data_IF_799649642399
#
_entry.id   IF_799649642399
#
_cell.length_a   1.000
_cell.length_b   1.000
_cell.length_c   1.000
_cell.angle_alpha   90.00
_cell.angle_beta   90.00
_cell.angle_gamma   90.00
#
_symmetry.space_group_name_H-M   'P 1'
#
loop_
_entity.id
_entity.type
_entity.pdbx_description
1 polymer ?
#
# COMPACT_ATOMS: atom_id res chain seq x y z
N UNK A 1 -5.61 -49.15 11.25
CA UNK A 1 -6.51 -47.69 11.13
C UNK A 1 -5.69 -46.63 10.93
N UNK A 2 -6.21 -45.79 9.67
CA UNK A 2 -5.26 -44.58 9.93
C UNK A 2 -4.21 -44.13 8.71
N UNK A 3 -4.55 -44.23 7.71
CA UNK A 3 -3.78 -44.10 6.72
C UNK A 3 -5.31 -43.74 5.79
N UNK A 4 -5.60 -42.01 5.69
CA UNK A 4 -6.30 -42.04 4.33
C UNK A 4 -7.16 -40.65 4.91
N UNK A 5 -6.20 -39.72 5.24
CA UNK A 5 -6.81 -37.71 5.75
C UNK A 5 -5.96 -36.85 5.47
N UNK A 6 -4.66 -37.02 4.83
CA UNK A 6 -3.73 -36.27 4.07
C UNK A 6 -4.33 -35.67 2.65
N UNK A 7 -4.98 -37.02 2.12
CA UNK A 7 -5.01 -36.43 0.44
C UNK A 7 -6.54 -35.45 0.43
N UNK A 8 -7.12 -35.74 0.77
CA UNK A 8 -8.43 -35.16 0.91
C UNK A 8 -8.58 -33.52 1.25
N UNK A 9 -8.00 -33.34 2.04
CA UNK A 9 -7.50 -31.65 2.44
C UNK A 9 -6.83 -31.26 1.10
N UNK A 10 -5.39 -31.78 0.63
CA UNK A 10 -4.87 -31.05 -0.58
C UNK A 10 -5.47 -30.91 -1.86
N UNK A 11 -6.75 -31.98 -2.20
CA UNK A 11 -7.68 -31.79 -2.94
C UNK A 11 -8.83 -30.35 -3.26
N UNK A 12 -9.43 -30.83 -2.24
CA UNK A 12 -10.34 -29.52 -0.91
C UNK A 12 -9.60 -28.38 -1.77
N UNK A 13 -8.59 -28.11 -1.29
CA UNK A 13 -7.66 -26.73 -1.08
C UNK A 13 -7.68 -26.00 -2.32
N UNK A 14 -7.12 -27.05 -3.50
CA UNK A 14 -6.97 -27.09 -5.09
C UNK A 14 -8.69 -26.78 -5.42
N UNK A 15 -9.28 -27.19 -4.94
CA UNK A 15 -10.80 -26.73 -5.78
C UNK A 15 -11.33 -25.42 -5.32
N UNK A 16 -10.80 -24.96 -4.53
CA UNK A 16 -11.50 -23.87 -3.50
C UNK A 16 -10.50 -22.56 -4.66
N UNK A 17 -9.06 -23.07 -5.12
CA UNK A 17 -8.59 -22.09 -5.73
C UNK A 17 -9.11 -21.62 -7.01
N UNK A 18 -9.54 -22.69 -7.83
CA UNK A 18 -10.37 -22.47 -9.11
C UNK A 18 -11.20 -21.69 -9.39
N UNK A 19 -12.02 -21.17 -7.91
CA UNK A 19 -13.31 -20.33 -7.94
C UNK A 19 -12.49 -18.88 -7.49
N UNK A 20 -11.27 -18.83 -7.64
CA UNK A 20 -10.51 -17.24 -7.33
C UNK A 20 -10.29 -16.51 -7.99
N UNK A 21 -10.90 -15.31 -8.37
CA UNK A 21 -10.60 -14.61 -9.67
C UNK A 21 -10.08 -13.16 -8.82
N UNK A 22 -8.66 -12.97 -9.42
CA UNK A 22 -7.96 -11.67 -9.33
C UNK A 22 -7.73 -10.78 -10.62
N UNK A 23 -8.46 -9.83 -9.71
CA UNK A 23 -8.24 -8.39 -10.98
C UNK A 23 -7.05 -7.33 -10.59
N UNK A 24 -6.13 -7.42 -11.26
CA UNK A 24 -5.32 -6.19 -12.11
C UNK A 24 -5.70 -5.17 -12.26
N UNK A 25 -6.25 -3.99 -11.66
CA UNK A 25 -6.33 -2.50 -12.19
C UNK A 25 -5.24 -1.27 -12.18
N UNK A 26 -5.06 -0.83 -13.11
CA UNK A 26 -4.15 -0.05 -13.20
C UNK A 26 -4.88 1.52 -13.09
N UNK A 27 -4.09 2.53 -12.04
CA UNK A 27 -5.06 3.44 -12.34
C UNK A 27 -4.40 5.12 -11.40
N UNK A 28 -4.62 6.30 -12.54
CA UNK A 28 -3.08 7.44 -11.41
C UNK A 28 -4.10 6.97 -10.01
N UNK A 29 -2.45 6.98 -9.60
CA UNK A 29 -2.51 7.21 -8.11
C UNK A 29 -2.54 8.38 -7.14
N UNK A 30 -1.73 9.32 -8.52
CA UNK A 30 -1.88 10.91 -7.57
C UNK A 30 -3.42 11.04 -7.84
N UNK A 31 -3.72 10.89 -8.72
CA UNK A 31 -5.47 11.77 -8.64
C UNK A 31 -6.51 10.58 -7.46
N UNK A 32 -6.26 9.26 -7.70
CA UNK A 32 -6.94 8.44 -6.40
C UNK A 32 -6.62 8.69 -4.85
N UNK A 33 -5.58 8.77 -5.09
CA UNK A 33 -4.73 9.64 -3.41
C UNK A 33 -5.64 10.92 -3.23
N UNK A 34 -5.59 11.65 -4.08
CA UNK A 34 -6.21 13.29 -3.89
C UNK A 34 -7.77 13.16 -3.45
N UNK A 35 -8.14 12.14 -4.15
CA UNK A 35 -9.41 12.01 -4.18
C UNK A 35 -9.82 11.36 -2.52
N UNK A 36 -9.38 10.08 -2.41
CA UNK A 36 -9.82 9.42 -1.18
C UNK A 36 -9.00 10.49 0.22
N UNK A 37 -7.83 11.22 0.20
CA UNK A 37 -7.77 12.34 1.22
C UNK A 37 -8.74 13.07 1.50
N UNK A 38 -9.94 13.41 0.86
CA UNK A 38 -11.00 14.45 0.91
C UNK A 38 -12.51 14.05 0.88
N UNK A 39 -12.49 12.52 0.25
CA UNK A 39 -14.09 11.95 0.03
C UNK A 39 -13.53 10.05 0.04
N UNK A 40 -14.51 9.93 0.75
CA UNK A 40 -14.54 8.57 0.93
C UNK A 40 -14.63 7.41 -0.66
N UNK A 41 -15.49 8.12 -1.64
CA UNK A 41 -15.21 7.64 -2.94
C UNK A 41 -15.69 8.52 -3.95
N UNK A 42 -15.52 8.25 -5.19
CA UNK A 42 -15.36 9.19 -6.69
C UNK A 42 -17.04 9.42 -6.73
N UNK A 43 -17.62 8.66 -6.07
CA UNK A 43 -19.14 8.74 -6.35
C UNK A 43 -19.96 10.10 -5.34
N UNK A 44 -18.93 9.82 -4.02
CA UNK A 44 -19.29 11.09 -2.79
C UNK A 44 -18.79 12.33 -3.46
N UNK A 45 -17.49 12.37 -4.18
CA UNK A 45 -16.83 13.32 -4.61
C UNK A 45 -17.63 14.32 -6.04
N UNK A 46 -18.41 13.29 -6.65
CA UNK A 46 -19.62 14.06 -7.29
C UNK A 46 -20.16 14.09 -6.88
N UNK A 47 -21.17 13.57 -5.87
CA UNK A 47 -22.61 14.55 -4.99
C UNK A 47 -22.04 15.47 -4.48
N UNK A 48 -20.90 15.62 -3.82
CA UNK A 48 -20.26 16.88 -3.01
C UNK A 48 -20.41 18.34 -4.27
N UNK A 49 -20.21 17.61 -5.66
CA UNK A 49 -19.49 18.58 -6.42
C UNK A 49 -20.78 18.47 -7.86
N UNK A 50 -22.09 18.14 -7.29
CA UNK A 50 -23.13 17.93 -8.34
C UNK A 50 -23.53 19.52 -9.46
N UNK A 51 -23.05 20.48 -8.79
CA UNK A 51 -23.35 21.63 -9.55
C UNK A 51 -22.14 22.39 -10.59
N UNK A 52 -21.53 21.50 -10.39
CA UNK A 52 -20.02 21.32 -11.22
C UNK A 52 -20.27 20.54 -12.51
N UNK A 53 -21.15 19.82 -12.67
CA UNK A 53 -21.62 19.16 -13.81
C UNK A 53 -20.54 17.68 -13.81
N UNK A 54 -20.47 16.92 -13.25
CA UNK A 54 -18.91 16.04 -12.67
C UNK A 54 -20.06 14.52 -12.70
N UNK A 55 -19.70 13.89 -13.77
CA UNK A 55 -20.03 12.42 -13.26
C UNK A 55 -19.00 11.39 -12.89
N UNK A 56 -19.40 10.74 -12.33
CA UNK A 56 -18.78 9.05 -11.47
C UNK A 56 -17.78 8.58 -13.10
N UNK A 57 -18.76 8.49 -13.88
CA UNK A 57 -18.44 7.67 -15.10
C UNK A 57 -17.29 8.02 -16.10
N UNK A 58 -17.44 9.66 -16.34
CA UNK A 58 -16.03 10.47 -16.54
C UNK A 58 -14.96 10.56 -15.99
N UNK A 59 -14.87 10.73 -14.31
CA UNK A 59 -13.78 10.82 -14.11
C UNK A 59 -13.21 9.28 -13.45
N UNK A 60 -14.07 7.75 -13.37
CA UNK A 60 -13.45 6.85 -13.32
C UNK A 60 -12.87 6.81 -14.93
N UNK A 61 -13.50 7.00 -16.35
CA UNK A 61 -12.90 7.19 -17.35
C UNK A 61 -10.96 7.76 -17.52
N UNK A 62 -11.04 8.83 -16.48
CA UNK A 62 -9.51 9.50 -16.53
C UNK A 62 -8.69 9.09 -15.59
N UNK A 63 -9.23 8.16 -14.14
CA UNK A 63 -8.60 7.48 -13.50
C UNK A 63 -8.08 5.85 -13.79
N UNK A 64 -8.66 5.41 -14.97
CA UNK A 64 -8.42 4.37 -15.87
C UNK A 64 -7.78 4.10 -17.02
N UNK A 65 -7.10 5.40 -16.99
CA UNK A 65 -6.46 6.03 -18.66
C UNK A 65 -7.67 5.33 -19.83
N UNK A 66 -8.63 5.48 -20.07
CA UNK A 66 -9.63 5.45 -21.05
C UNK A 66 -9.71 6.90 -21.38
N UNK A 67 -9.68 7.70 -21.04
CA UNK A 67 -9.80 9.08 -21.97
C UNK A 67 -8.37 9.96 -21.20
N UNK A 68 -8.02 10.79 -22.15
CA UNK A 68 -6.98 11.47 -21.97
C UNK A 68 -7.46 13.27 -20.90
N UNK A 69 -7.22 13.46 -20.21
CA UNK A 69 -7.53 14.99 -19.63
C UNK A 69 -7.04 16.53 -20.40
N UNK A 70 -6.22 15.55 -21.75
CA UNK A 70 -5.95 16.71 -22.32
C UNK A 70 -7.07 17.02 -24.27
N UNK A 71 -7.19 17.91 -24.54
CA UNK A 71 -7.31 17.83 -25.92
C UNK A 71 -6.83 17.38 -26.75
N UNK A 72 -7.00 16.70 -28.18
CA UNK A 72 -6.15 16.23 -29.13
C UNK A 72 -6.57 17.14 -30.20
N UNK A 73 -5.67 17.37 -31.37
CA UNK A 73 -6.00 17.55 -32.94
C UNK A 73 -6.12 15.78 -33.49
N UNK A 74 -6.67 15.82 -34.23
CA UNK A 74 -6.47 14.77 -34.83
C UNK A 74 -5.62 15.33 -36.66
N UNK A 75 -4.68 14.10 -36.57
CA UNK A 75 -4.21 14.84 -38.11
C UNK A 75 -3.83 13.10 -38.76
N UNK A 76 -4.98 12.84 -39.77
CA UNK A 76 -4.71 11.48 -40.28
C UNK A 76 -5.30 10.16 -38.94
N UNK A 77 -4.24 9.45 -38.70
CA UNK A 77 -4.53 8.39 -37.99
C UNK A 77 -3.98 8.92 -36.28
N UNK A 78 -2.91 9.66 -36.34
CA UNK A 78 -2.38 10.06 -35.30
C UNK A 78 -3.37 10.85 -34.36
N UNK A 79 -3.29 11.17 -33.06
CA UNK A 79 -3.99 11.99 -32.27
C UNK A 79 -2.53 12.81 -31.34
N UNK A 80 -2.44 13.87 -31.70
CA UNK A 80 -1.64 14.94 -31.20
C UNK A 80 -2.54 15.70 -29.76
N UNK A 81 -1.68 15.50 -28.93
CA UNK A 81 -2.87 16.18 -27.55
C UNK A 81 -2.14 17.70 -27.01
N UNK A 82 -3.09 18.15 -27.14
CA UNK A 82 -2.28 19.75 -26.40
C UNK A 82 -2.85 20.18 -25.28
N UNK A 83 -1.69 20.66 -25.29
CA UNK A 83 -1.64 21.65 -23.64
C UNK A 83 -2.95 21.84 -22.92
N UNK A 84 -3.71 21.67 -23.36
CA UNK A 84 -5.51 22.26 -22.75
C UNK A 84 -5.95 21.11 -22.18
N UNK A 85 -6.25 21.50 -20.89
CA UNK A 85 -7.42 20.67 -20.09
C UNK A 85 -8.16 20.68 -20.30
N UNK A 86 -9.19 19.52 -20.22
CA UNK A 86 -10.85 19.29 -20.61
C UNK A 86 -11.34 20.25 -19.11
N UNK A 87 -12.30 20.86 -19.77
CA UNK A 87 -13.02 21.42 -18.52
C UNK A 87 -13.00 20.80 -17.03
N UNK A 88 -13.51 19.26 -17.18
CA UNK A 88 -13.98 18.02 -16.59
C UNK A 88 -12.42 18.23 -15.73
N UNK A 89 -11.74 18.39 -16.28
CA UNK A 89 -10.02 18.44 -15.20
C UNK A 89 -9.81 20.06 -14.20
N UNK A 90 -10.40 20.97 -15.11
CA UNK A 90 -10.65 22.24 -14.20
C UNK A 90 -11.13 21.96 -13.59
N UNK A 91 -12.53 21.65 -13.22
CA UNK A 91 -13.27 21.47 -11.96
C UNK A 91 -13.11 20.54 -10.67
N UNK A 92 -12.10 19.51 -11.55
CA UNK A 92 -11.47 18.68 -10.40
C UNK A 92 -10.57 19.11 -9.86
N UNK A 93 -9.59 20.49 -10.35
CA UNK A 93 -8.46 21.03 -9.72
C UNK A 93 -9.55 22.03 -8.43
N UNK A 94 -10.35 22.57 -9.09
CA UNK A 94 -11.12 23.55 -8.40
C UNK A 94 -12.17 22.39 -6.78
N UNK A 95 -12.51 21.53 -6.98
CA UNK A 95 -12.79 20.38 -6.21
C UNK A 95 -12.18 20.05 -5.09
N UNK A 96 -10.82 19.32 -6.05
CA UNK A 96 -9.84 18.51 -4.85
C UNK A 96 -8.58 19.84 -4.41
N UNK A 97 -8.93 21.25 -4.60
CA UNK A 97 -7.72 22.26 -4.35
C UNK A 97 -6.34 22.04 -4.99
N UNK A 98 -6.01 21.76 -5.42
CA UNK A 98 -4.82 20.67 -6.47
C UNK A 98 -5.10 20.80 -7.57
N UNK A 99 -3.34 21.85 -8.17
CA UNK A 99 -3.61 21.51 -9.62
C UNK A 99 -3.48 21.06 -10.75
N UNK A 100 -4.18 20.86 -12.08
CA UNK A 100 -4.27 19.83 -12.81
C UNK A 100 -3.10 19.22 -13.40
N UNK A 101 -2.14 20.29 -13.56
CA UNK A 101 -0.93 19.79 -14.39
C UNK A 101 0.09 18.38 -13.27
N UNK A 102 -0.50 18.42 -11.95
CA UNK A 102 0.24 17.72 -10.98
C UNK A 102 -1.14 15.99 -11.23
N UNK A 103 -2.23 16.91 -11.16
CA UNK A 103 -3.40 15.64 -11.01
C UNK A 103 -3.34 14.70 -12.31
N UNK A 104 -2.40 15.24 -13.37
CA UNK A 104 -2.48 14.99 -14.80
C UNK A 104 -1.66 15.08 -15.41
N UNK A 105 -0.16 14.34 -14.95
CA UNK A 105 1.14 14.31 -15.64
C UNK A 105 0.79 13.69 -17.20
N UNK A 106 1.47 14.55 -18.02
CA UNK A 106 1.64 14.33 -19.25
C UNK A 106 2.31 13.50 -20.02
N UNK A 107 3.27 12.45 -19.51
CA UNK A 107 4.20 11.62 -19.91
C UNK A 107 2.98 10.53 -18.94
N UNK A 108 2.31 10.52 -18.54
CA UNK A 108 2.07 9.24 -18.08
C UNK A 108 0.62 9.01 -18.77
N UNK A 109 -0.02 10.02 -19.01
CA UNK A 109 -1.47 9.84 -19.78
C UNK A 109 -1.02 9.41 -21.94
N UNK A 110 0.19 10.27 -22.34
CA UNK A 110 0.66 9.88 -23.12
C UNK A 110 1.06 8.45 -23.48
N UNK A 111 1.44 7.57 -22.63
CA UNK A 111 1.80 6.24 -22.54
C UNK A 111 0.65 5.19 -22.05
N UNK A 112 -0.15 5.35 -21.41
CA UNK A 112 -1.12 4.50 -21.15
C UNK A 112 -2.56 5.05 -21.76
N UNK A 113 -2.33 6.03 -21.99
CA UNK A 113 -4.21 6.03 -23.14
C UNK A 113 -4.20 4.99 -23.86
N UNK A 114 -5.28 4.28 -23.45
CA UNK A 114 -5.93 3.54 -24.47
C UNK A 114 -5.07 1.79 -24.69
N UNK A 115 -4.60 1.90 -23.82
CA UNK A 115 -3.99 0.25 -22.94
C UNK A 115 -5.30 0.07 -22.47
N UNK A 116 -4.98 -1.44 -21.81
CA UNK A 116 -5.92 -2.33 -21.12
C UNK A 116 -5.45 -2.48 -19.88
N UNK A 117 -5.98 -1.47 -18.92
CA UNK A 117 -5.95 -1.00 -17.58
C UNK A 117 -6.34 -1.99 -16.62
N UNK A 118 -6.91 -3.06 -17.30
CA UNK A 118 -7.66 -4.56 -16.10
C UNK A 118 -7.07 -5.71 -16.99
N UNK A 119 -6.41 -6.67 -16.21
CA UNK A 119 -6.10 -7.56 -16.68
C UNK A 119 -6.68 -9.04 -15.52
N UNK A 120 -7.49 -9.76 -15.41
CA UNK A 120 -7.77 -10.69 -14.91
C UNK A 120 -6.73 -11.61 -15.36
N UNK A 121 -6.49 -12.48 -13.82
CA UNK A 121 -5.34 -13.26 -13.76
C UNK A 121 -6.02 -14.54 -12.79
N UNK A 122 -6.72 -15.94 -13.72
CA UNK A 122 -6.77 -16.51 -12.72
C UNK A 122 -5.90 -17.05 -11.74
N UNK A 123 -6.24 -17.93 -10.75
CA UNK A 123 -5.06 -18.62 -9.85
C UNK A 123 -4.73 -19.73 -10.10
N UNK A 124 -4.59 -20.33 -11.55
CA UNK A 124 -4.21 -21.15 -11.94
C UNK A 124 -2.86 -21.31 -12.15
N UNK A 125 -1.62 -20.22 -12.32
CA UNK A 125 -0.21 -20.65 -11.72
C UNK A 125 0.23 -19.26 -11.82
N UNK A 126 0.90 -18.39 -10.89
CA UNK A 126 1.83 -17.51 -11.00
C UNK A 126 2.95 -17.67 -11.81
N UNK A 127 2.95 -17.70 -13.00
CA UNK A 127 4.18 -17.90 -14.09
C UNK A 127 3.57 -17.63 -15.43
N UNK A 128 3.41 -16.37 -15.83
CA UNK A 128 4.11 -15.28 -16.82
C UNK A 128 4.81 -14.12 -16.64
N UNK A 129 5.95 -14.37 -16.43
CA UNK A 129 6.71 -13.01 -16.54
C UNK A 129 7.75 -13.40 -17.87
N UNK A 130 6.92 -12.79 -18.84
CA UNK A 130 7.76 -12.80 -19.99
C UNK A 130 9.26 -12.45 -20.04
N UNK A 131 10.18 -13.68 -20.23
CA UNK A 131 11.60 -14.03 -19.96
C UNK A 131 12.16 -12.74 -20.13
N UNK A 132 12.34 -11.76 -21.30
CA UNK A 132 13.34 -10.62 -21.22
C UNK A 132 12.67 -9.85 -20.35
N UNK A 133 12.08 -9.46 -19.24
CA UNK A 133 11.78 -8.77 -18.17
C UNK A 133 12.38 -9.37 -16.99
N UNK A 134 12.44 -10.56 -16.86
CA UNK A 134 12.72 -11.38 -15.94
C UNK A 134 14.70 -11.07 -15.82
N UNK A 135 15.32 -11.19 -17.35
CA UNK A 135 16.72 -10.62 -17.19
C UNK A 135 16.71 -9.32 -16.61
N UNK A 136 15.80 -8.39 -17.26
CA UNK A 136 15.78 -7.13 -16.82
C UNK A 136 16.22 -6.62 -15.73
N UNK A 137 15.21 -7.25 -14.51
CA UNK A 137 14.79 -7.41 -13.17
C UNK A 137 15.91 -7.73 -12.46
N UNK A 138 16.79 -8.99 -12.93
CA UNK A 138 17.82 -9.15 -12.40
C UNK A 138 18.92 -8.85 -12.71
N UNK A 139 19.10 -7.89 -13.58
CA UNK A 139 20.15 -6.79 -13.72
C UNK A 139 19.61 -5.14 -13.47
N UNK A 140 18.36 -4.95 -12.84
CA UNK A 140 18.63 -3.81 -11.94
C UNK A 140 19.40 -3.79 -10.84
N UNK A 141 20.27 -3.15 -10.82
CA UNK A 141 20.68 -2.44 -9.35
C UNK A 141 19.75 -2.72 -8.63
N UNK A 142 19.98 -3.65 -6.92
CA UNK A 142 18.99 -3.71 -6.15
C UNK A 142 18.73 -2.15 -5.80
N UNK A 143 17.53 -2.05 -5.60
CA UNK A 143 16.99 -0.21 -4.56
C UNK A 143 17.96 0.33 -4.15
N UNK A 144 18.71 0.76 -4.15
CA UNK A 144 20.49 1.49 -3.23
C UNK A 144 19.72 0.98 -1.86
N UNK A 145 20.08 -0.71 -1.56
CA UNK A 145 20.04 -1.64 -0.11
C UNK A 145 20.76 -0.91 1.25
N UNK A 146 22.17 -0.30 0.66
CA UNK A 146 23.29 0.15 1.29
C UNK A 146 22.44 1.70 2.29
N UNK A 147 21.54 2.68 1.51
CA UNK A 147 21.33 3.72 2.00
C UNK A 147 20.36 3.53 3.24
N UNK A 148 19.74 2.53 2.47
CA UNK A 148 18.05 2.27 3.67
C UNK A 148 18.59 1.13 4.38
N UNK A 149 19.37 0.55 4.14
CA UNK A 149 19.81 -0.41 5.80
C UNK A 149 20.92 0.36 6.51
N UNK A 150 21.27 1.59 5.55
CA UNK A 150 21.85 2.12 6.96
C UNK A 150 20.99 2.54 7.61
N UNK A 151 20.28 3.57 6.86
CA UNK A 151 18.73 4.40 7.72
C UNK A 151 18.47 3.44 8.87
N UNK A 152 18.10 1.76 8.25
CA UNK A 152 17.42 0.96 8.74
C UNK A 152 18.10 0.49 10.50
N UNK A 153 19.96 0.52 9.96
CA UNK A 153 20.37 0.17 11.35
C UNK A 153 20.26 1.28 12.49
N UNK A 154 20.24 2.62 11.67
CA UNK A 154 20.31 3.93 12.65
C UNK A 154 19.39 3.64 13.44
N UNK A 155 17.88 3.45 12.60
CA UNK A 155 16.67 2.94 13.40
C UNK A 155 16.54 2.24 14.27
N UNK A 156 17.45 0.95 13.93
CA UNK A 156 17.00 -0.09 14.88
C UNK A 156 17.63 0.08 16.32
N UNK A 157 19.26 0.68 16.04
CA UNK A 157 19.84 1.27 16.97
C UNK A 157 19.71 1.97 17.79
N UNK A 158 18.14 3.00 17.32
CA UNK A 158 17.89 4.49 18.57
C UNK A 158 16.57 3.37 19.06
N UNK A 159 15.90 2.79 18.39
CA UNK A 159 15.18 2.29 18.76
C UNK A 159 15.57 0.69 20.45
N UNK A 160 16.44 0.35 19.57
CA UNK A 160 16.99 -0.64 20.96
C UNK A 160 18.10 0.66 22.04
N UNK A 161 18.62 1.57 22.06
CA UNK A 161 18.59 2.66 23.44
C UNK A 161 17.36 3.20 23.85
N UNK A 162 16.15 3.44 23.19
CA UNK A 162 14.89 3.30 24.12
C UNK A 162 15.06 2.37 24.65
N UNK A 163 14.56 0.97 23.63
CA UNK A 163 14.32 -0.11 24.56
C UNK A 163 15.07 -0.36 26.24
N UNK A 164 15.83 -0.03 26.28
CA UNK A 164 17.43 -0.66 26.69
C UNK A 164 17.04 0.35 28.42
N UNK A 165 15.85 1.03 28.16
CA UNK A 165 15.66 2.08 29.20
C UNK A 165 14.30 1.49 30.40
N UNK A 166 14.12 0.19 29.47
CA UNK A 166 13.06 -0.11 30.57
C UNK A 166 13.74 -1.67 30.89
N UNK A 167 13.27 -2.14 31.92
CA UNK A 167 13.39 -3.79 32.81
C UNK A 167 13.72 -4.30 31.31
N UNK A 168 14.98 -5.83 32.05
CA UNK A 168 14.79 -6.55 30.86
C UNK A 168 13.72 -7.53 30.64
N UNK A 169 12.75 -7.69 31.81
CA UNK A 169 11.32 -8.46 31.47
C UNK A 169 10.64 -6.95 30.35
N UNK A 170 10.45 -6.17 30.38
CA UNK A 170 9.65 -5.20 30.14
C UNK A 170 10.21 -5.22 28.64
N UNK A 171 11.51 -4.98 28.56
CA UNK A 171 12.12 -4.63 26.59
C UNK A 171 11.82 -6.62 26.14
N UNK A 172 11.66 -7.73 26.44
CA UNK A 172 12.16 -9.05 26.39
C UNK A 172 10.01 -9.04 25.77
N UNK A 173 9.26 -8.59 26.65
CA UNK A 173 7.94 -8.60 26.26
C UNK A 173 7.80 -7.37 24.91
N UNK A 174 7.50 -6.29 25.35
CA UNK A 174 7.67 -5.83 24.39
C UNK A 174 8.14 -5.79 22.64
N UNK A 175 9.83 -6.33 23.21
CA UNK A 175 10.41 -6.79 21.90
C UNK A 175 9.34 -8.07 21.09
N UNK A 176 9.39 -9.00 21.54
CA UNK A 176 8.30 -9.96 21.34
C UNK A 176 6.92 -9.88 20.91
N UNK A 177 6.12 -8.81 21.52
CA UNK A 177 4.68 -8.33 20.95
C UNK A 177 4.63 -7.57 20.03
N UNK A 178 5.57 -6.83 19.44
CA UNK A 178 6.11 -5.69 18.47
C UNK A 178 6.68 -6.62 17.10
N UNK A 179 7.39 -7.34 17.31
CA UNK A 179 7.82 -8.39 16.02
C UNK A 179 9.31 -7.81 15.41
N UNK A 180 9.80 -6.98 16.72
CA UNK A 180 11.32 -6.51 16.60
C UNK A 180 12.69 -7.27 16.20
N UNK A 181 12.51 -8.22 16.85
CA UNK A 181 13.92 -8.90 16.35
C UNK A 181 13.90 -10.13 15.06
N UNK A 182 12.47 -10.32 15.24
CA UNK A 182 12.28 -11.40 13.48
C UNK A 182 11.15 -11.16 13.19
N UNK A 183 10.67 -10.41 12.85
CA UNK A 183 9.66 -10.00 12.78
C UNK A 183 8.19 -10.24 12.61
N UNK A 184 7.80 -11.59 13.69
CA UNK A 184 7.02 -12.24 14.30
C UNK A 184 6.38 -11.65 15.74
N UNK A 185 5.08 -11.31 15.58
CA UNK A 185 4.58 -10.78 15.86
C UNK A 185 3.78 -11.66 17.24
N UNK A 186 3.59 -11.90 18.64
CA UNK A 186 3.40 -12.65 19.20
C UNK A 186 2.27 -12.31 20.63
N UNK A 187 1.17 -13.03 20.00
CA UNK A 187 0.16 -12.75 21.09
C UNK A 187 0.60 -12.72 22.69
N UNK A 188 -0.74 -11.78 23.59
CA UNK A 188 -0.30 -12.08 24.53
C UNK A 188 -0.52 -13.39 25.27
N UNK A 189 -1.21 -14.39 24.65
CA UNK A 189 -1.34 -15.90 24.88
C UNK A 189 -0.57 -16.86 24.55
N UNK A 190 0.47 -16.46 23.62
CA UNK A 190 1.66 -16.80 23.30
C UNK A 190 3.18 -16.81 24.45
N UNK A 191 2.72 -15.25 24.94
CA UNK A 191 3.69 -14.57 25.74
C UNK A 191 3.53 -15.13 26.91
N UNK A 192 1.88 -15.34 27.27
CA UNK A 192 2.02 -15.98 28.61
C UNK A 192 2.75 -17.43 28.87
N UNK A 193 2.74 -18.15 27.52
CA UNK A 193 3.62 -19.16 27.75
C UNK A 193 4.64 -19.63 27.66
N UNK A 194 5.37 -18.43 27.07
CA UNK A 194 6.93 -18.56 26.81
C UNK A 194 7.10 -17.89 28.11
N UNK A 195 6.65 -16.94 28.59
CA UNK A 195 7.47 -16.00 30.48
C UNK A 195 6.93 -16.64 31.67
N UNK A 196 5.95 -17.88 31.44
CA UNK A 196 5.64 -18.49 32.57
C UNK A 196 4.65 -17.22 33.37
N UNK A 197 4.17 -17.15 32.96
CA UNK A 197 3.13 -15.84 33.64
C UNK A 197 1.69 -16.07 33.31
N UNK A 198 1.17 -15.04 34.25
CA UNK A 198 -0.64 -15.41 34.03
C UNK A 198 -0.58 -14.05 33.04
N UNK A 199 -1.78 -14.32 31.81
CA UNK A 199 -2.22 -13.06 30.77
C UNK A 199 -2.32 -12.03 30.98
N UNK A 200 -3.08 -11.57 32.64
CA UNK A 200 -3.40 -10.36 33.25
C UNK A 200 -1.61 -9.69 33.36
N UNK A 201 -1.07 -10.47 34.07
CA UNK A 201 0.33 -9.84 34.24
C UNK A 201 1.04 -9.42 33.30
N UNK A 202 1.19 -10.22 32.21
CA UNK A 202 1.63 -9.81 31.06
C UNK A 202 1.25 -8.30 30.74
N UNK A 203 -0.21 -8.22 30.15
CA UNK A 203 -1.09 -6.70 30.24
C UNK A 203 -0.62 -5.44 30.81
N UNK A 204 -0.15 -6.07 32.29
CA UNK A 204 0.13 -4.87 33.11
C UNK A 204 1.33 -4.46 32.96
N UNK A 205 2.41 -5.44 32.49
CA UNK A 205 3.82 -5.12 32.23
C UNK A 205 4.01 -4.27 30.80
N UNK A 206 3.09 -4.79 29.74
CA UNK A 206 3.17 -4.32 28.79
C UNK A 206 2.66 -2.79 28.98
N UNK A 207 1.52 -2.70 29.36
CA UNK A 207 0.76 -1.22 29.73
C UNK A 207 1.79 -0.03 30.69
N UNK A 208 2.46 -0.60 31.70
CA UNK A 208 3.77 -0.39 32.21
C UNK A 208 4.95 0.22 31.63
N UNK A 209 5.26 -0.47 30.25
CA UNK A 209 6.56 -0.31 29.34
C UNK A 209 5.60 0.68 28.37
N UNK A 210 4.57 0.21 28.02
CA UNK A 210 3.89 1.84 26.82
C UNK A 210 3.97 3.07 27.76
N UNK A 211 3.37 2.97 28.83
CA UNK A 211 3.42 3.99 29.55
C UNK A 211 4.71 4.62 29.87
N UNK A 212 5.83 4.12 30.08
CA UNK A 212 7.41 4.55 30.28
C UNK A 212 8.10 4.87 28.80
N UNK A 213 7.67 4.38 28.28
CA UNK A 213 8.21 4.93 26.86
C UNK A 213 7.20 6.07 26.28
N UNK A 214 6.40 6.18 26.94
CA UNK A 214 5.16 7.65 26.38
C UNK A 214 6.31 8.84 27.30
N UNK A 215 6.82 8.55 28.07
CA UNK A 215 7.17 9.75 28.59
C UNK A 215 8.20 10.97 28.28
N UNK A 216 7.55 12.24 27.88
CA UNK A 216 8.34 13.41 27.17
C UNK A 216 9.71 13.09 26.44
N UNK A 217 10.93 13.04 27.70
CA UNK A 217 12.03 12.77 27.30
C UNK A 217 12.37 11.40 26.40
N UNK A 218 11.77 10.25 26.15
CA UNK A 218 11.71 9.06 25.38
C UNK A 218 10.73 9.73 24.17
N UNK A 219 9.46 9.63 24.30
CA UNK A 219 8.89 10.12 23.19
C UNK A 219 9.31 11.40 22.08
N UNK A 220 10.22 12.15 22.48
CA UNK A 220 11.17 13.25 21.55
C UNK A 220 12.01 12.37 20.86
N UNK A 221 12.80 11.37 20.98
CA UNK A 221 13.68 10.61 20.73
C UNK A 221 13.19 9.91 19.78
N UNK A 222 11.79 9.23 19.86
CA UNK A 222 11.31 8.46 19.20
C UNK A 222 10.44 9.01 17.86
N UNK A 223 9.83 10.35 17.76
CA UNK A 223 9.05 11.26 17.28
C UNK A 223 10.58 11.97 16.03
N UNK A 224 11.72 12.04 16.52
CA UNK A 224 12.55 12.39 15.47
C UNK A 224 13.03 11.36 14.50
N UNK A 225 12.52 10.34 14.73
CA UNK A 225 12.62 8.93 13.40
C UNK A 225 11.42 9.07 12.61
N UNK A 226 10.23 9.94 13.23
CA UNK A 226 9.39 9.82 12.15
C UNK A 226 9.00 11.25 11.32
#
# INVERSE_FOLDING_TARGET
MESDNSDTYELEDQELLEDLRLEMKIKNNILWKKIHEKFPSVAALCRANEGLGMYPTQVGKLLAFKTSPFYYRRVGKEKTYVREYRKLCLVLEQALNYPAEILFPEELYQKFVGTQTSKAIQLNSFSALPSPEKQKILFLPAPDNVSHELELSEMKEKIEDVLNTLTKREKEIVKLRYGIPDGVIYTAEELFKIFKVSRSRIFQIETKAIWKLQQSSRLKKLESLL
#
